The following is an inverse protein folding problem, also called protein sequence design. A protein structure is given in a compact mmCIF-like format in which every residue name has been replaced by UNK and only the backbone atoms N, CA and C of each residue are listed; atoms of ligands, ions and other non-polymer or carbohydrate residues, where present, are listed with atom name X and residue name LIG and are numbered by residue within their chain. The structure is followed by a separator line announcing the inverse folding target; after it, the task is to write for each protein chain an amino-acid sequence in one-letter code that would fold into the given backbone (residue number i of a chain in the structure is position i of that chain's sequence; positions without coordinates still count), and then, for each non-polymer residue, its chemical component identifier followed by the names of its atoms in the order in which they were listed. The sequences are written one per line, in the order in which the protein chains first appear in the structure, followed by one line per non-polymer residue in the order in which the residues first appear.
data_IF_932135966651
#
_entry.id   IF_932135966651
#
_cell.length_a   1.000
_cell.length_b   1.000
_cell.length_c   1.000
_cell.angle_alpha   90.00
_cell.angle_beta   90.00
_cell.angle_gamma   90.00
#
_symmetry.space_group_name_H-M   'P 1'
#
loop_
_entity.id
_entity.type
_entity.pdbx_description
1 polymer ?
#
# COMPACT_ATOMS: atom_id res chain seq x y z
N UNK A 1 1.04 -21.71 14.00
CA UNK A 1 1.65 -23.08 12.81
C UNK A 1 1.31 -24.33 13.00
N UNK A 2 1.07 -25.11 14.31
CA UNK A 2 0.63 -26.64 14.17
C UNK A 2 -0.89 -26.85 13.90
N UNK A 3 -1.55 -25.90 14.52
CA UNK A 3 -3.20 -25.95 13.78
C UNK A 3 -3.15 -26.27 11.91
N UNK A 4 -2.29 -25.54 11.23
CA UNK A 4 -2.43 -25.76 9.80
C UNK A 4 -1.88 -26.26 9.34
N UNK A 5 -0.90 -27.07 10.05
CA UNK A 5 -0.13 -28.19 9.45
C UNK A 5 -0.70 -29.45 9.75
N UNK A 6 -1.77 -29.45 10.64
CA UNK A 6 -2.61 -30.95 11.09
C UNK A 6 -4.03 -30.53 10.08
N UNK A 7 -4.39 -29.66 9.70
CA UNK A 7 -5.54 -29.33 8.82
C UNK A 7 -5.13 -30.20 7.31
N UNK A 8 -3.69 -29.06 7.28
CA UNK A 8 -3.25 -29.69 5.83
C UNK A 8 -2.60 -31.23 5.89
N UNK A 9 -2.32 -31.49 6.88
CA UNK A 9 -1.48 -33.27 7.07
C UNK A 9 -3.25 -34.26 7.23
N UNK A 10 -4.10 -33.94 7.66
CA UNK A 10 -5.32 -34.55 7.64
C UNK A 10 -5.91 -34.35 5.76
N UNK A 11 -6.17 -33.41 5.67
CA UNK A 11 -6.66 -33.29 3.76
C UNK A 11 -5.55 -34.02 3.05
N UNK A 12 -4.30 -34.21 3.02
CA UNK A 12 -3.26 -34.52 2.22
C UNK A 12 -3.47 -36.34 2.94
N UNK A 13 -3.80 -36.55 3.73
CA UNK A 13 -3.47 -37.84 3.72
C UNK A 13 -5.23 -38.68 3.52
N UNK A 14 -6.58 -37.59 3.77
CA UNK A 14 -7.51 -38.24 2.86
C UNK A 14 -7.66 -38.60 1.60
N UNK A 15 -6.82 -37.16 1.10
CA UNK A 15 -6.92 -36.93 -0.51
C UNK A 15 -5.67 -38.17 -1.17
N UNK A 16 -4.79 -38.41 -0.26
CA UNK A 16 -4.21 -39.74 -0.44
C UNK A 16 -4.45 -40.86 -0.44
N UNK A 17 -5.16 -41.02 0.97
CA UNK A 17 -6.14 -42.36 0.58
C UNK A 17 -7.10 -42.62 -0.20
N UNK A 18 -7.94 -41.41 -0.45
CA UNK A 18 -8.70 -41.62 -1.92
C UNK A 18 -8.38 -41.76 -2.75
N UNK A 19 -6.92 -40.65 -3.48
CA UNK A 19 -6.68 -41.55 -4.72
C UNK A 19 -5.90 -42.95 -4.78
N UNK A 20 -5.26 -43.18 -3.92
CA UNK A 20 -4.78 -44.81 -3.63
C UNK A 20 -6.16 -45.44 -4.11
N UNK A 21 -7.45 -45.41 -3.13
CA UNK A 21 -8.63 -45.79 -3.48
C UNK A 21 -9.46 -45.96 -5.09
N UNK A 22 -9.18 -44.39 -5.75
CA UNK A 22 -9.37 -44.60 -7.03
C UNK A 22 -8.22 -45.52 -8.17
N UNK A 23 -7.12 -44.96 -7.90
CA UNK A 23 -6.19 -46.34 -8.46
C UNK A 23 -6.63 -47.68 -8.59
N UNK A 24 -6.68 -48.15 -7.32
CA UNK A 24 -7.37 -49.32 -6.74
C UNK A 24 -8.30 -50.64 -7.41
N UNK A 25 -9.46 -49.44 -7.48
CA UNK A 25 -10.57 -49.91 -7.72
C UNK A 25 -10.56 -50.04 -9.41
N UNK A 26 -9.45 -49.79 -10.35
CA UNK A 26 -9.38 -49.89 -11.58
C UNK A 26 -8.68 -51.37 -12.13
N UNK A 27 -8.15 -51.81 -11.09
CA UNK A 27 -7.28 -53.45 -11.21
C UNK A 27 -7.88 -54.04 -10.47
N UNK A 28 -9.33 -54.24 -10.32
CA UNK A 28 -9.98 -55.62 -10.09
C UNK A 28 -9.56 -56.55 -9.23
N UNK A 29 -8.63 -56.50 -8.00
CA UNK A 29 -8.40 -57.07 -6.82
C UNK A 29 -8.97 -56.85 -5.56
N UNK A 30 -9.67 -57.79 -4.58
CA UNK A 30 -10.04 -57.52 -3.77
C UNK A 30 -9.16 -57.52 -2.15
N UNK A 31 -9.16 -56.08 -1.71
CA UNK A 31 -8.55 -56.08 -0.27
C UNK A 31 -8.75 -56.16 1.12
N UNK A 32 -8.84 -56.93 1.75
CA UNK A 32 -9.29 -57.04 3.46
C UNK A 32 -9.03 -55.57 3.95
N UNK A 33 -9.39 -54.88 4.11
CA UNK A 33 -8.78 -53.87 5.17
C UNK A 33 -8.88 -53.95 6.50
N UNK A 34 -8.03 -53.94 7.64
CA UNK A 34 -8.19 -53.94 9.23
C UNK A 34 -8.65 -52.48 9.49
N UNK A 35 -9.76 -52.19 10.25
CA UNK A 35 -10.05 -50.80 10.21
C UNK A 35 -8.99 -50.14 11.21
N UNK A 36 -8.86 -49.28 10.87
CA UNK A 36 -7.75 -48.78 11.75
C UNK A 36 -8.50 -47.57 12.41
N UNK A 37 -8.92 -47.65 13.49
CA UNK A 37 -9.66 -46.67 14.42
C UNK A 37 -8.65 -45.70 14.64
N UNK A 38 -9.46 -44.81 14.19
CA UNK A 38 -8.92 -43.15 14.28
C UNK A 38 -9.96 -43.22 15.60
N UNK A 39 -9.10 -42.58 16.12
CA UNK A 39 -9.53 -42.07 17.67
C UNK A 39 -9.75 -40.20 17.22
N UNK A 40 -11.21 -40.60 17.25
CA UNK A 40 -12.05 -39.17 16.87
C UNK A 40 -11.32 -38.12 17.90
N UNK A 41 -10.13 -37.36 17.20
CA UNK A 41 -10.01 -35.71 17.81
C UNK A 41 -11.44 -35.56 17.54
N UNK A 42 -11.96 -34.95 18.43
CA UNK A 42 -13.63 -34.16 19.10
C UNK A 42 -12.99 -32.75 18.41
N UNK A 43 -12.80 -32.49 17.20
CA UNK A 43 -12.66 -30.56 17.73
C UNK A 43 -13.93 -29.97 17.94
N UNK A 44 -14.08 -29.76 19.63
CA UNK A 44 -15.29 -29.09 20.32
C UNK A 44 -14.81 -27.68 19.18
N UNK A 45 -16.20 -27.56 18.04
CA UNK A 45 -16.63 -26.54 17.69
C UNK A 45 -17.27 -25.27 18.26
N UNK A 46 -17.61 -25.79 19.75
CA UNK A 46 -17.99 -24.56 20.86
C UNK A 46 -17.21 -24.33 21.72
N UNK A 47 -15.92 -23.96 22.39
CA UNK A 47 -15.52 -23.49 23.01
C UNK A 47 -14.97 -22.21 22.24
N UNK A 48 -15.90 -20.98 22.79
CA UNK A 48 -14.99 -19.97 22.50
C UNK A 48 -13.31 -19.58 23.10
N UNK A 49 -12.51 -18.97 22.63
CA UNK A 49 -11.37 -19.02 22.71
C UNK A 49 -11.24 -18.15 24.11
N UNK A 50 -10.60 -17.83 24.66
CA UNK A 50 -9.92 -16.93 26.35
C UNK A 50 -9.60 -15.75 24.92
N UNK A 51 -9.09 -15.70 24.12
CA UNK A 51 -8.58 -14.70 23.68
C UNK A 51 -10.30 -14.13 23.07
N UNK A 52 -11.29 -14.28 22.30
CA UNK A 52 -13.16 -14.02 21.89
C UNK A 52 -13.60 -13.75 23.35
N UNK A 53 -13.34 -14.30 24.35
CA UNK A 53 -13.65 -14.09 25.76
C UNK A 53 -13.47 -12.44 25.83
N UNK A 54 -12.30 -12.10 25.82
CA UNK A 54 -11.95 -10.95 26.80
C UNK A 54 -11.83 -9.99 25.09
N UNK A 55 -11.88 -10.28 24.02
CA UNK A 55 -12.37 -9.22 22.76
C UNK A 55 -13.64 -9.01 23.24
N UNK A 56 -14.73 -9.65 23.44
CA UNK A 56 -15.94 -9.24 23.85
C UNK A 56 -15.96 -8.28 24.98
N UNK A 57 -15.54 -8.22 25.96
CA UNK A 57 -15.52 -7.90 27.25
C UNK A 57 -14.97 -6.29 26.92
N UNK A 58 -14.00 -6.42 26.51
CA UNK A 58 -12.50 -4.99 25.56
C UNK A 58 -13.97 -4.45 24.92
N UNK A 59 -14.68 -5.00 24.13
CA UNK A 59 -15.68 -4.00 23.06
C UNK A 59 -17.22 -3.76 23.95
N UNK A 60 -17.05 -4.39 25.30
CA UNK A 60 -18.13 -3.78 26.10
C UNK A 60 -17.23 -2.16 27.08
N UNK A 61 -16.39 -2.37 27.10
CA UNK A 61 -15.49 -1.63 28.11
C UNK A 61 -15.71 -0.08 27.43
N UNK A 62 -16.01 -0.33 25.57
CA UNK A 62 -15.43 0.99 24.82
C UNK A 62 -16.72 1.98 24.95
N UNK A 63 -18.11 1.86 25.57
CA UNK A 63 -19.33 2.56 25.75
C UNK A 63 -18.87 3.29 27.53
N UNK A 64 -17.81 2.74 27.86
CA UNK A 64 -17.76 3.47 29.24
C UNK A 64 -16.86 4.12 29.52
N UNK A 65 -15.31 3.25 28.77
CA UNK A 65 -13.82 3.92 28.82
C UNK A 65 -13.41 3.74 28.19
N UNK A 66 -12.94 4.45 26.95
CA UNK A 66 -12.09 4.52 25.40
C UNK A 66 -10.68 3.88 26.02
N UNK A 67 -10.02 4.47 27.01
CA UNK A 67 -8.84 4.06 27.68
C UNK A 67 -8.64 3.17 27.98
N UNK A 68 -9.82 2.63 28.91
CA UNK A 68 -9.67 0.45 29.34
C UNK A 68 -9.82 -0.22 28.45
N UNK A 69 -11.16 0.36 27.74
CA UNK A 69 -10.77 -0.76 25.95
C UNK A 69 -9.88 -0.82 25.58
N UNK A 70 -9.26 0.33 25.00
CA UNK A 70 -7.64 0.29 24.28
C UNK A 70 -6.59 -0.26 25.14
N UNK A 71 -6.34 -0.46 26.49
CA UNK A 71 -5.76 -1.55 27.20
C UNK A 71 -6.05 -2.88 27.45
N UNK A 72 -7.18 -3.05 27.41
CA UNK A 72 -8.04 -4.23 27.14
C UNK A 72 -7.67 -4.99 25.75
N UNK A 73 -7.95 -4.28 24.56
CA UNK A 73 -7.32 -5.17 23.61
C UNK A 73 -5.99 -5.35 23.12
N UNK A 74 -4.70 -4.29 23.92
CA UNK A 74 -3.30 -4.26 23.80
C UNK A 74 -2.89 -5.60 24.74
N UNK A 75 -3.46 -5.90 25.83
CA UNK A 75 -3.45 -6.94 26.24
C UNK A 75 -3.83 -8.56 25.69
N UNK A 76 -4.95 -8.28 24.58
CA UNK A 76 -5.59 -9.31 23.74
C UNK A 76 -4.19 -9.21 22.85
N UNK A 77 -3.71 -8.18 22.03
CA UNK A 77 -2.42 -8.11 21.41
C UNK A 77 -1.37 -9.28 21.93
N UNK A 78 -1.09 -8.70 22.59
CA UNK A 78 0.20 -9.45 23.82
C UNK A 78 0.28 -10.62 23.96
N UNK A 79 -1.01 -10.85 24.62
CA UNK A 79 -1.18 -12.50 25.60
C UNK A 79 -1.66 -13.37 24.32
N UNK A 80 -2.25 -13.02 23.21
CA UNK A 80 -2.85 -14.06 22.50
C UNK A 80 -2.35 -13.79 20.89
N UNK A 81 -0.91 -13.08 20.67
CA UNK A 81 -0.36 -12.59 19.29
C UNK A 81 -0.79 -13.61 17.88
N UNK A 82 -0.96 -15.17 17.97
CA UNK A 82 -1.25 -15.95 17.12
C UNK A 82 -2.97 -16.42 17.34
N UNK A 83 -3.82 -16.01 17.72
CA UNK A 83 -4.71 -15.77 17.75
C UNK A 83 -5.57 -14.75 16.60
N UNK A 84 -6.47 -14.64 15.91
CA UNK A 84 -7.05 -14.07 14.87
C UNK A 84 -7.78 -12.51 15.63
N UNK A 85 -7.69 -12.60 16.63
CA UNK A 85 -8.71 -12.16 17.80
C UNK A 85 -7.13 -10.71 18.24
N UNK A 86 -6.48 -11.20 18.14
CA UNK A 86 -5.13 -10.11 17.87
C UNK A 86 -4.95 -9.11 16.84
N UNK A 87 -5.65 -9.85 15.87
CA UNK A 87 -5.45 -8.70 14.41
C UNK A 87 -6.90 -8.10 14.51
N UNK A 88 -8.14 -8.16 15.27
CA UNK A 88 -8.97 -7.63 15.03
C UNK A 88 -9.49 -6.43 16.41
N UNK A 89 -8.39 -6.70 17.35
CA UNK A 89 -8.17 -6.14 18.58
C UNK A 89 -7.33 -4.82 18.21
N UNK A 90 -5.94 -5.23 16.96
CA UNK A 90 -5.81 -3.46 16.60
C UNK A 90 -6.52 -2.92 15.80
N UNK A 91 -7.37 -3.36 14.76
CA UNK A 91 -8.28 -3.20 14.05
C UNK A 91 -9.40 -1.80 15.00
N UNK A 92 -10.03 -2.69 16.08
CA UNK A 92 -10.17 -1.86 17.35
C UNK A 92 -9.62 -0.57 18.02
N UNK A 93 -7.96 -0.71 18.33
CA UNK A 93 -7.76 0.42 18.93
C UNK A 93 -7.45 1.48 17.80
N UNK A 94 -7.25 1.14 16.50
CA UNK A 94 -6.92 2.11 15.63
C UNK A 94 -8.38 2.71 14.61
N UNK A 95 -9.81 2.03 14.71
CA UNK A 95 -10.51 2.92 15.35
C UNK A 95 -10.69 4.08 16.10
N UNK A 96 -10.66 3.68 17.61
CA UNK A 96 -10.90 4.41 18.92
C UNK A 96 -9.48 5.62 18.65
N UNK A 97 -8.56 5.78 17.99
CA UNK A 97 -7.36 6.34 17.68
C UNK A 97 -8.52 7.71 16.97
N UNK A 98 -8.28 6.70 15.62
CA UNK A 98 -9.51 7.65 14.73
C UNK A 98 -10.52 8.56 15.40
N UNK A 99 -11.37 8.30 16.24
CA UNK A 99 -12.47 8.84 17.16
C UNK A 99 -12.04 9.65 17.62
N UNK A 100 -11.08 9.82 18.24
CA UNK A 100 -9.81 10.23 18.98
C UNK A 100 -9.31 11.86 18.13
N UNK A 101 -9.56 11.43 17.39
CA UNK A 101 -8.11 12.36 16.31
C UNK A 101 -6.87 12.40 16.60
N UNK A 102 -6.77 10.79 17.11
CA UNK A 102 -5.51 10.59 17.58
C UNK A 102 -4.53 10.07 16.30
N UNK A 103 -3.86 10.66 15.39
CA UNK A 103 -3.13 10.17 13.72
C UNK A 103 -2.42 9.57 13.78
N UNK A 104 -1.67 9.97 15.20
CA UNK A 104 0.01 8.80 14.78
C UNK A 104 -0.46 7.68 15.80
N UNK A 105 -1.12 7.80 16.77
CA UNK A 105 -1.39 6.27 17.39
C UNK A 105 -2.55 5.10 16.57
N UNK A 106 -3.02 5.76 15.65
CA UNK A 106 -3.81 5.78 14.67
C UNK A 106 -3.22 4.69 13.45
N UNK A 107 -2.00 5.60 13.21
CA UNK A 107 -0.90 4.88 12.00
C UNK A 107 -0.47 3.81 12.82
N UNK A 108 0.53 4.07 13.93
CA UNK A 108 0.56 2.76 14.75
C UNK A 108 0.17 1.46 15.31
N UNK A 109 -0.98 1.69 15.17
CA UNK A 109 -1.93 0.62 15.38
C UNK A 109 -2.05 0.15 14.07
N UNK A 110 -2.32 0.66 12.70
CA UNK A 110 -2.24 -0.12 11.67
C UNK A 110 -1.50 -0.31 11.14
N UNK A 111 0.10 0.08 11.43
CA UNK A 111 1.28 -0.35 10.70
C UNK A 111 1.57 -1.45 11.56
N UNK A 112 1.48 -1.60 12.89
CA UNK A 112 1.16 -2.87 13.38
C UNK A 112 0.93 -3.96 12.92
N UNK A 113 -0.59 -3.69 12.83
CA UNK A 113 -1.77 -5.00 12.13
C UNK A 113 -1.48 -5.39 10.44
N UNK A 114 -0.88 -4.31 9.78
CA UNK A 114 -0.44 -4.75 8.32
C UNK A 114 1.10 -5.68 8.57
N UNK A 115 2.40 -5.38 9.43
CA UNK A 115 3.22 -6.07 9.59
C UNK A 115 2.90 -7.55 10.14
N UNK A 116 2.35 -7.34 10.92
CA UNK A 116 2.29 -8.40 12.26
C UNK A 116 1.13 -9.79 11.30
N UNK A 117 0.36 -9.41 10.97
CA UNK A 117 -1.09 -10.32 10.11
C UNK A 117 -0.99 -9.57 9.06
N UNK A 118 -0.41 -9.49 7.88
CA UNK A 118 -0.22 -9.20 6.50
C UNK A 118 -1.39 -9.77 5.59
N UNK A 119 -1.62 -11.07 6.04
CA UNK A 119 -2.33 -12.28 5.36
C UNK A 119 -3.80 -12.51 6.30
N UNK A 120 -4.33 -11.87 7.13
CA UNK A 120 -5.96 -11.45 7.85
C UNK A 120 -6.71 -10.80 6.95
N UNK A 121 -7.78 -11.29 6.30
CA UNK A 121 -8.57 -10.50 5.91
C UNK A 121 -9.62 -9.02 6.27
N UNK A 122 -8.88 -8.85 7.32
CA UNK A 122 -9.31 -7.58 7.58
C UNK A 122 -8.11 -6.20 7.39
N UNK A 123 -6.92 -6.74 6.90
CA UNK A 123 -5.93 -6.00 6.85
C UNK A 123 -5.59 -5.27 5.15
N UNK A 124 -6.52 -6.45 4.14
CA UNK A 124 -6.99 -5.72 3.21
C UNK A 124 -7.75 -4.79 2.94
N UNK A 125 -8.97 -4.81 3.61
CA UNK A 125 -9.63 -3.27 3.91
C UNK A 125 -8.88 -2.51 4.47
N UNK A 126 -7.90 -2.47 5.28
CA UNK A 126 -7.63 -1.23 5.96
C UNK A 126 -6.24 -0.99 5.27
N UNK A 127 -5.50 -1.40 4.58
CA UNK A 127 -4.60 -0.80 3.57
C UNK A 127 -4.80 0.33 3.31
N UNK A 128 -6.07 0.97 2.35
CA UNK A 128 -6.10 1.90 1.28
C UNK A 128 -6.35 3.29 3.12
N UNK A 129 -6.88 2.97 4.21
CA UNK A 129 -7.03 4.01 5.51
C UNK A 129 -5.22 4.40 5.97
N UNK A 130 -4.24 3.07 6.23
CA UNK A 130 -3.30 3.21 6.61
C UNK A 130 -2.43 4.22 5.49
N UNK A 131 -2.46 4.09 3.93
CA UNK A 131 -1.99 4.88 2.54
C UNK A 131 -2.84 5.96 2.99
N UNK A 132 -3.71 6.61 3.23
CA UNK A 132 -4.30 8.08 3.40
C UNK A 132 -3.47 8.53 3.80
N UNK A 133 -3.51 7.67 5.79
CA UNK A 133 -3.00 8.43 6.63
C UNK A 133 -1.09 8.93 6.37
N UNK A 134 -0.45 7.99 5.63
CA UNK A 134 0.51 7.89 5.11
C UNK A 134 1.02 9.42 4.30
N UNK A 135 0.31 9.31 3.26
CA UNK A 135 -0.12 10.70 2.21
C UNK A 135 -0.35 12.14 3.16
N UNK A 136 -1.37 11.81 4.14
CA UNK A 136 -1.81 13.02 4.69
C UNK A 136 -1.05 13.48 5.57
N UNK A 137 0.30 12.70 6.24
CA UNK A 137 1.37 13.16 7.18
C UNK A 137 2.38 13.42 6.52
N UNK A 138 2.57 12.73 5.16
CA UNK A 138 4.37 13.31 4.05
C UNK A 138 3.67 14.74 4.10
N UNK A 139 2.24 15.28 3.32
CA UNK A 139 1.96 16.36 3.05
C UNK A 139 1.79 17.53 4.45
N UNK A 140 1.41 17.28 5.51
CA UNK A 140 1.21 18.01 6.90
C UNK A 140 2.79 18.56 7.28
N UNK A 141 2.50 19.77 7.95
CA UNK A 141 3.53 20.47 8.61
C UNK A 141 4.28 19.62 10.26
N UNK A 142 3.82 18.61 10.16
CA UNK A 142 3.87 17.76 11.40
C UNK A 142 5.46 17.07 11.31
N UNK A 143 6.16 17.62 11.83
CA UNK A 143 7.35 16.57 12.06
C UNK A 143 7.19 15.35 12.08
N UNK A 144 7.94 14.45 11.14
CA UNK A 144 8.09 12.81 11.12
C UNK A 144 9.30 12.53 11.33
N UNK A 145 9.75 11.28 11.88
CA UNK A 145 11.15 10.53 12.20
C UNK A 145 11.62 10.90 10.77
N UNK A 146 10.86 10.64 9.71
CA UNK A 146 11.57 11.34 8.03
C UNK A 146 11.94 12.19 7.77
N UNK A 147 11.83 13.26 8.30
CA UNK A 147 11.92 14.59 8.27
C UNK A 147 12.49 15.04 9.30
N UNK A 148 12.88 16.68 8.68
CA UNK A 148 14.25 17.52 9.45
C UNK A 148 13.22 18.66 9.22
N UNK A 149 13.89 19.59 9.91
CA UNK A 149 13.38 20.80 10.34
C UNK A 149 14.67 21.84 9.27
N UNK A 150 14.34 22.85 8.59
CA UNK A 150 15.59 23.49 7.89
C UNK A 150 15.00 24.61 8.14
N UNK A 151 16.35 25.55 8.25
CA UNK A 151 15.95 27.02 8.67
C UNK A 151 16.56 28.01 7.20
N UNK A 152 16.00 28.38 6.83
CA UNK A 152 16.27 29.73 5.54
C UNK A 152 17.28 30.11 5.69
N UNK A 153 18.37 29.98 4.62
CA UNK A 153 19.07 30.99 4.85
C UNK A 153 19.20 32.31 3.71
N UNK A 154 19.95 33.12 3.65
CA UNK A 154 19.86 34.12 2.82
C UNK A 154 20.33 33.44 1.75
N UNK A 155 19.99 34.21 0.80
CA UNK A 155 19.89 33.48 -0.96
C UNK A 155 19.29 32.47 -1.05
N UNK A 156 18.56 31.52 -0.54
CA UNK A 156 18.13 30.56 -0.21
C UNK A 156 16.38 30.92 -1.50
N UNK A 157 16.21 29.46 -2.14
CA UNK A 157 15.11 29.64 -3.18
C UNK A 157 14.24 28.06 -2.78
N UNK A 158 12.85 27.98 -2.82
CA UNK A 158 12.45 26.57 -2.38
C UNK A 158 13.13 25.56 -4.25
N UNK A 159 13.44 26.12 -4.85
CA UNK A 159 14.22 25.07 -5.82
C UNK A 159 15.45 24.78 -5.73
N UNK A 160 16.16 25.89 -4.74
CA UNK A 160 17.33 25.29 -4.58
C UNK A 160 17.60 24.18 -3.16
N UNK A 161 16.94 24.46 -1.98
CA UNK A 161 16.49 23.36 -1.25
C UNK A 161 15.96 22.41 -1.66
N UNK A 162 14.70 22.51 -2.31
CA UNK A 162 14.13 21.09 -3.15
C UNK A 162 15.45 20.38 -3.59
N UNK A 163 16.36 21.00 -4.78
CA UNK A 163 17.47 20.67 -4.99
C UNK A 163 18.65 19.63 -4.04
N UNK A 164 18.41 20.53 -2.96
CA UNK A 164 19.93 19.81 -1.83
C UNK A 164 19.25 18.52 -1.04
N UNK A 165 18.07 18.43 -0.81
CA UNK A 165 17.87 17.90 -0.16
C UNK A 165 16.61 16.23 -1.46
N UNK A 166 16.74 16.73 -2.80
CA UNK A 166 16.59 15.10 -3.21
C UNK A 166 14.67 15.11 -3.22
N UNK A 167 14.11 16.19 -3.11
CA UNK A 167 12.81 16.77 -2.72
C UNK A 167 11.94 17.34 -3.86
N UNK A 168 10.95 17.80 -3.99
CA UNK A 168 10.37 18.64 -5.37
C UNK A 168 10.07 20.03 -4.23
N UNK A 169 9.97 21.29 -5.07
CA UNK A 169 8.86 22.55 -4.58
C UNK A 169 7.82 22.09 -4.32
N UNK A 170 6.86 21.32 -5.03
CA UNK A 170 5.48 21.12 -4.70
C UNK A 170 4.97 20.68 -3.04
N UNK A 171 6.02 19.43 -3.26
CA UNK A 171 6.16 18.91 -1.82
C UNK A 171 6.33 19.33 -0.79
N UNK A 172 7.84 20.50 -0.65
CA UNK A 172 7.89 21.28 -0.02
C UNK A 172 7.41 22.18 0.51
N UNK A 173 6.03 23.32 -0.56
CA UNK A 173 5.11 23.74 -0.80
C UNK A 173 4.24 22.98 0.36
N UNK A 174 3.73 22.12 0.05
CA UNK A 174 2.54 21.22 0.05
C UNK A 174 2.96 20.92 1.49
N UNK A 175 3.57 20.42 2.37
CA UNK A 175 4.13 19.92 3.75
C UNK A 175 4.19 21.44 4.64
N UNK A 176 4.49 22.22 3.93
CA UNK A 176 4.96 23.61 4.49
C UNK A 176 3.80 24.58 4.71
N UNK A 177 2.80 24.31 4.18
CA UNK A 177 1.14 24.86 3.95
C UNK A 177 1.76 26.56 3.33
N UNK A 178 2.50 26.53 2.64
CA UNK A 178 3.23 27.65 1.64
C UNK A 178 2.31 27.64 0.16
N UNK A 179 1.08 28.94 0.11
CA UNK A 179 0.43 29.29 -0.85
C UNK A 179 1.49 29.77 -1.88
N UNK A 180 2.44 29.59 -2.10
CA UNK A 180 3.24 30.36 -2.88
C UNK A 180 4.82 30.26 -2.85
N UNK A 181 6.03 30.43 -3.84
CA UNK A 181 7.27 30.20 -3.36
C UNK A 181 8.07 31.50 -2.70
N UNK A 182 7.37 32.22 -2.24
CA UNK A 182 7.83 32.92 -1.20
C UNK A 182 8.28 32.57 -0.07
N UNK A 183 9.92 32.79 0.81
CA UNK A 183 10.57 32.02 2.03
C UNK A 183 11.40 33.53 2.00
N UNK A 184 11.71 33.31 3.41
CA UNK A 184 12.42 34.27 4.05
C UNK A 184 13.34 33.81 4.95
N UNK A 185 14.54 34.84 4.95
CA UNK A 185 15.70 33.81 5.58
C UNK A 185 15.38 33.78 7.73
N UNK A 186 16.07 32.80 8.45
CA UNK A 186 15.13 32.36 9.33
C UNK A 186 13.79 31.44 9.46
N UNK A 187 12.93 31.42 8.19
CA UNK A 187 11.67 30.51 8.36
C UNK A 187 12.34 29.08 8.37
N UNK A 188 11.32 28.38 9.21
CA UNK A 188 11.67 26.99 9.61
C UNK A 188 10.76 26.04 8.68
N UNK A 189 11.08 25.43 7.88
CA UNK A 189 10.83 24.43 6.86
C UNK A 189 11.17 23.29 7.40
N UNK A 190 9.59 22.25 7.67
CA UNK A 190 9.95 20.72 7.70
C UNK A 190 10.35 20.09 6.15
N UNK A 191 11.29 19.71 5.99
CA UNK A 191 11.93 19.15 4.90
C UNK A 191 11.97 17.55 4.81
N UNK A 192 11.12 16.54 4.30
CA UNK A 192 11.13 15.22 3.96
C UNK A 192 12.57 14.48 3.09
N UNK A 193 12.70 13.95 3.98
CA UNK A 193 14.18 13.71 3.96
C UNK A 193 14.01 11.92 3.19
N UNK A 194 13.17 10.97 3.46
CA UNK A 194 13.17 9.79 2.81
C UNK A 194 13.48 9.84 1.09
N UNK A 195 13.73 8.93 0.98
CA UNK A 195 14.10 8.57 -0.68
C UNK A 195 13.32 7.76 -1.13
N UNK A 196 12.30 8.57 -2.26
CA UNK A 196 11.21 7.59 -2.95
C UNK A 196 11.55 6.94 -3.90
N UNK A 197 11.25 5.62 -4.30
CA UNK A 197 11.02 4.52 -5.12
C UNK A 197 9.76 4.28 -5.89
N UNK A 198 9.52 4.16 -6.98
CA UNK A 198 8.24 3.69 -7.14
C UNK A 198 8.46 1.91 -8.45
N UNK A 199 7.83 1.05 -7.75
CA UNK A 199 7.67 -0.07 -8.38
C UNK A 199 5.98 -0.37 -9.01
N UNK A 200 6.55 -0.66 -10.29
CA UNK A 200 5.11 -0.79 -11.04
C UNK A 200 4.72 -2.36 -11.24
N UNK A 201 4.15 -2.97 -11.03
CA UNK A 201 3.76 -4.57 -11.85
C UNK A 201 2.26 -4.32 -12.56
N UNK A 202 3.12 -4.83 -14.12
CA UNK A 202 2.10 -5.08 -15.41
C UNK A 202 0.96 -6.72 -15.21
N UNK A 203 1.33 -6.93 -14.57
CA UNK A 203 -0.10 -8.06 -14.25
C UNK A 203 -0.78 -8.10 -12.64
N UNK A 204 -0.52 -7.17 -12.18
CA UNK A 204 -1.19 -6.61 -10.85
C UNK A 204 -2.06 -5.52 -11.37
N UNK A 205 -1.31 -4.87 -12.14
CA UNK A 205 -1.68 -3.26 -13.00
C UNK A 205 -1.75 -2.63 -11.67
N UNK A 206 -0.66 -2.61 -10.92
CA UNK A 206 -0.38 -1.84 -9.72
C UNK A 206 0.97 -1.05 -9.98
N UNK A 207 1.26 0.50 -9.22
CA UNK A 207 1.81 1.02 -8.75
C UNK A 207 2.31 2.01 -7.37
N UNK A 208 3.37 0.88 -6.86
CA UNK A 208 3.59 1.06 -5.68
C UNK A 208 4.38 2.00 -5.51
N UNK A 209 4.20 3.21 -4.80
CA UNK A 209 4.97 4.34 -3.95
C UNK A 209 6.10 3.88 -2.81
N UNK A 210 6.74 3.64 -2.89
CA UNK A 210 7.92 3.53 -1.38
C UNK A 210 9.15 4.54 -1.43
N UNK A 211 8.75 4.53 0.26
CA UNK A 211 10.00 5.35 0.44
C UNK A 211 11.18 4.18 1.63
N UNK A 212 11.97 5.04 2.20
CA UNK A 212 12.88 3.72 3.01
C UNK A 212 12.41 3.24 4.09
N UNK A 213 10.92 3.37 4.78
CA UNK A 213 10.17 2.93 5.81
C UNK A 213 9.44 1.68 5.16
N UNK A 214 9.17 1.65 3.23
CA UNK A 214 8.42 0.64 3.16
C UNK A 214 7.48 0.97 1.90
N UNK A 215 6.24 0.30 1.88
CA UNK A 215 5.21 0.91 1.60
C UNK A 215 4.05 2.32 1.82
N UNK A 216 4.54 3.22 0.81
CA UNK A 216 4.00 4.48 1.35
C UNK A 216 1.86 4.40 0.86
N UNK A 217 1.75 4.20 -0.46
CA UNK A 217 0.91 4.11 -1.30
C UNK A 217 0.98 2.94 -2.12
N UNK A 218 -0.49 2.27 -2.63
CA UNK A 218 -0.46 1.48 -3.71
C UNK A 218 -1.94 2.20 -4.63
N UNK A 219 -1.73 2.11 -6.12
CA UNK A 219 -2.40 2.86 -7.10
C UNK A 219 -2.41 1.50 -7.91
N UNK A 220 -4.14 1.23 -8.92
CA UNK A 220 -4.51 0.70 -9.56
C UNK A 220 -3.74 1.69 -10.78
N UNK A 221 -3.32 1.26 -11.72
CA UNK A 221 -2.81 1.26 -12.80
C UNK A 221 -3.39 0.90 -14.23
N UNK A 222 -3.18 1.82 -15.26
CA UNK A 222 -3.49 0.67 -16.62
C UNK A 222 -2.11 0.95 -17.29
N UNK A 223 -1.66 -0.84 -17.84
CA UNK A 223 -0.29 -1.15 -18.15
C UNK A 223 -0.28 -1.23 -19.96
N UNK A 224 0.67 -1.58 -20.60
CA UNK A 224 0.92 -1.97 -21.75
C UNK A 224 0.47 -3.24 -22.40
N UNK A 225 -0.83 -2.91 -23.21
CA UNK A 225 -0.90 -4.14 -23.46
C UNK A 225 -0.06 -5.21 -24.26
N UNK A 226 -0.22 -6.91 -24.44
CA UNK A 226 0.85 -7.90 -25.11
C UNK A 226 2.08 -6.90 -24.70
N UNK A 227 2.07 -6.93 -22.98
CA UNK A 227 3.59 -6.92 -23.00
C UNK A 227 4.54 -5.83 -22.86
N UNK A 228 3.78 -4.91 -23.80
CA UNK A 228 4.91 -3.64 -24.05
C UNK A 228 5.02 -2.81 -23.57
N UNK A 229 4.20 -2.47 -21.96
CA UNK A 229 5.74 -1.87 -21.12
C UNK A 229 6.69 -2.30 -21.09
N UNK A 230 8.02 -1.62 -21.02
CA UNK A 230 9.01 -2.24 -20.82
C UNK A 230 9.54 -2.55 -19.97
N UNK A 231 10.23 -4.29 -19.15
CA UNK A 231 10.67 -4.26 -17.75
C UNK A 231 12.18 -4.10 -17.63
N UNK A 232 12.36 -3.38 -16.53
CA UNK A 232 13.66 -2.95 -16.02
C UNK A 232 13.88 -1.87 -15.04
N UNK A 233 14.92 -1.58 -15.19
CA UNK A 233 14.62 0.11 -13.91
C UNK A 233 15.21 1.41 -14.42
N UNK A 234 14.42 2.30 -14.57
CA UNK A 234 14.60 3.34 -15.60
C UNK A 234 14.75 4.37 -14.37
N UNK A 235 14.12 5.63 -14.84
CA UNK A 235 14.36 7.17 -13.99
C UNK A 235 13.69 8.00 -14.40
N UNK A 236 12.23 8.67 -13.32
CA UNK A 236 12.27 10.12 -14.26
C UNK A 236 13.02 10.78 -14.50
N UNK A 237 12.87 11.03 -15.46
CA UNK A 237 13.93 11.98 -16.01
C UNK A 237 13.26 13.87 -16.61
N UNK A 238 12.34 13.74 -16.74
CA UNK A 238 11.27 15.17 -16.87
C UNK A 238 9.65 14.76 -16.07
N UNK A 239 9.25 16.31 -15.88
CA UNK A 239 8.19 16.34 -14.97
C UNK A 239 7.43 17.57 -16.15
N UNK A 240 6.55 16.90 -16.62
CA UNK A 240 5.05 18.23 -17.47
C UNK A 240 4.09 18.58 -16.52
N UNK A 241 3.56 19.37 -16.51
CA UNK A 241 2.10 19.84 -15.85
C UNK A 241 1.13 20.15 -17.42
N UNK A 242 0.29 19.83 -17.32
CA UNK A 242 -1.03 19.42 -18.39
C UNK A 242 0.26 18.98 -19.98
N UNK A 243 0.82 18.40 -19.72
CA UNK A 243 1.56 17.66 -21.67
C UNK A 243 0.80 18.17 -22.62
N UNK A 244 1.80 18.72 -23.50
CA UNK A 244 1.12 18.52 -24.98
C UNK A 244 2.08 17.35 -25.16
N UNK A 245 1.00 16.35 -26.07
CA UNK A 245 1.14 15.11 -26.25
C UNK A 245 2.04 15.18 -27.95
N UNK A 246 3.06 14.99 -28.18
CA UNK A 246 3.72 14.87 -29.36
C UNK A 246 3.67 13.40 -30.04
N UNK A 247 3.14 12.97 -31.23
CA UNK A 247 2.63 11.93 -31.42
C UNK A 247 3.29 12.20 -32.89
N UNK A 248 3.50 10.68 -33.66
CA UNK A 248 3.81 10.66 -35.31
C UNK A 248 3.27 11.53 -36.21
N UNK A 249 3.31 12.20 -36.47
CA UNK A 249 2.48 13.19 -37.72
C UNK A 249 1.83 14.03 -36.53
N UNK A 250 1.38 14.93 -35.64
CA UNK A 250 0.69 15.78 -34.77
C UNK A 250 1.14 15.71 -33.37
N UNK A 251 0.83 17.26 -33.52
CA UNK A 251 0.75 17.48 -31.65
C UNK A 251 -0.45 18.31 -31.36
N UNK A 252 -0.93 17.45 -30.55
CA UNK A 252 -2.02 17.60 -29.96
C UNK A 252 -1.75 18.35 -28.28
N UNK A 253 -2.34 19.40 -28.10
CA UNK A 253 -2.23 20.38 -27.27
C UNK A 253 -2.93 19.67 -26.35
N UNK A 254 -2.67 19.85 -24.71
CA UNK A 254 -3.48 20.16 -23.39
C UNK A 254 -4.83 19.71 -23.16
N UNK A 255 -5.26 21.27 -23.92
CA UNK A 255 -7.03 21.13 -24.21
C UNK A 255 -7.83 20.29 -24.64
N UNK A 256 -6.85 20.23 -25.64
CA UNK A 256 -8.03 18.92 -26.80
C UNK A 256 -8.06 17.32 -25.79
N UNK A 257 -9.65 17.52 -26.31
CA UNK A 257 -9.94 16.27 -25.91
C UNK A 257 -9.06 14.55 -26.68
N UNK A 258 -8.41 15.30 -27.41
CA UNK A 258 -7.59 13.95 -28.12
C UNK A 258 -6.41 13.90 -27.19
N UNK A 259 -5.90 14.54 -26.03
CA UNK A 259 -4.83 13.94 -25.43
C UNK A 259 -4.74 13.59 -24.39
N UNK A 260 -4.78 12.36 -24.35
CA UNK A 260 -4.64 11.07 -23.46
C UNK A 260 -3.74 11.08 -22.53
N UNK A 261 -2.90 12.18 -22.37
CA UNK A 261 -1.87 12.31 -21.21
C UNK A 261 -2.37 12.75 -19.77
N UNK A 262 -3.60 13.23 -19.86
CA UNK A 262 -4.22 13.82 -18.88
C UNK A 262 -3.46 14.85 -18.33
N UNK A 263 -3.18 15.18 -16.99
CA UNK A 263 -3.02 16.43 -16.46
C UNK A 263 -1.49 16.70 -15.97
N UNK A 264 -0.61 14.98 -15.67
CA UNK A 264 0.60 15.03 -15.34
C UNK A 264 1.52 13.98 -16.55
N UNK A 265 2.72 14.60 -16.62
CA UNK A 265 3.03 13.61 -17.37
C UNK A 265 5.08 13.57 -16.58
N UNK A 266 5.15 11.98 -16.08
CA UNK A 266 6.47 11.81 -15.77
C UNK A 266 7.34 11.18 -16.65
N UNK A 267 8.21 11.48 -17.19
CA UNK A 267 8.89 10.41 -18.39
C UNK A 267 10.17 9.89 -17.51
N UNK A 268 10.19 8.82 -18.41
CA UNK A 268 11.00 7.71 -17.83
C UNK A 268 12.28 7.89 -18.78
N UNK A 269 13.47 7.23 -18.18
CA UNK A 269 14.53 7.57 -18.85
C UNK A 269 14.90 6.25 -20.07
N UNK A 270 13.73 5.31 -20.80
CA UNK A 270 13.61 5.17 -21.92
C UNK A 270 12.65 5.88 -22.59
N UNK A 271 12.85 6.46 -23.41
CA UNK A 271 12.37 7.36 -24.64
C UNK A 271 11.04 6.82 -25.33
N UNK A 272 10.20 7.80 -25.06
CA UNK A 272 8.79 7.94 -25.39
C UNK A 272 7.91 6.53 -24.18
N UNK A 273 8.33 6.71 -23.04
CA UNK A 273 7.70 5.99 -21.76
C UNK A 273 7.43 6.97 -21.09
N UNK A 274 6.33 7.09 -20.36
CA UNK A 274 5.85 7.87 -19.04
C UNK A 274 5.13 6.91 -18.35
N UNK A 275 4.99 7.95 -17.09
CA UNK A 275 3.76 7.61 -16.11
C UNK A 275 2.74 9.23 -16.18
N UNK A 276 1.90 8.79 -16.40
CA UNK A 276 0.73 9.56 -17.23
C UNK A 276 -0.65 9.59 -16.48
N UNK A 277 -1.43 10.81 -16.56
CA UNK A 277 -2.83 10.68 -16.02
C UNK A 277 -3.44 9.98 -17.32
N UNK A 278 -4.75 10.31 -17.33
CA UNK A 278 -5.92 9.92 -18.62
C UNK A 278 -6.64 10.85 -18.68
N UNK A 279 -7.37 10.74 -19.93
CA UNK A 279 -8.83 10.91 -20.64
C UNK A 279 -9.68 10.12 -20.47
N UNK A 280 -8.88 8.50 -20.24
CA UNK A 280 -10.31 7.29 -19.96
C UNK A 280 -9.53 6.28 -18.52
N UNK A 281 -10.45 7.32 -17.74
CA UNK A 281 -10.31 6.41 -16.65
C UNK A 281 -10.86 5.21 -16.26
N UNK A 282 -11.37 4.63 -17.02
CA UNK A 282 -12.65 3.25 -17.35
C UNK A 282 -11.41 2.00 -18.01
N UNK A 283 -10.23 2.69 -18.29
CA UNK A 283 -9.00 2.19 -18.65
C UNK A 283 -8.19 1.82 -17.87
N UNK A 284 -8.20 2.25 -16.52
CA UNK A 284 -7.48 2.52 -15.15
C UNK A 284 -7.68 0.28 -14.66
N UNK A 285 -6.53 -0.06 -14.15
CA UNK A 285 -6.72 -1.71 -14.01
C UNK A 285 -6.40 -2.70 -15.07
N UNK A 286 -6.21 -2.53 -16.21
CA UNK A 286 -6.48 -3.19 -17.81
C UNK A 286 -4.93 -2.99 -17.83
N UNK A 287 -4.68 -3.93 -18.99
CA UNK A 287 -3.45 -4.12 -19.84
C UNK A 287 -3.56 -3.40 -21.65
N UNK A 288 -4.28 -2.27 -21.33
CA UNK A 288 -4.59 -1.63 -22.73
C UNK A 288 -3.74 -0.36 -23.64
N UNK A 289 -2.94 0.11 -22.64
CA UNK A 289 -1.88 1.40 -23.24
C UNK A 289 -0.86 0.90 -24.43
N UNK A 290 -0.09 1.76 -25.32
CA UNK A 290 0.82 1.66 -25.93
C UNK A 290 2.22 1.01 -25.12
N UNK A 291 2.30 1.34 -24.45
CA UNK A 291 3.73 0.57 -23.10
C UNK A 291 3.35 1.68 -21.96
N UNK A 292 3.16 3.02 -22.30
CA UNK A 292 2.97 4.00 -20.78
C UNK A 292 2.23 3.21 -19.82
N UNK A 293 2.38 3.87 -18.57
CA UNK A 293 1.95 3.78 -17.24
C UNK A 293 0.75 4.91 -17.41
N UNK A 294 -0.66 4.26 -17.16
CA UNK A 294 -1.64 5.43 -17.13
C UNK A 294 -2.09 5.12 -15.79
N UNK A 295 -2.46 6.33 -15.08
CA UNK A 295 -3.02 6.34 -13.85
C UNK A 295 -4.41 7.33 -13.58
N UNK A 296 -5.18 7.39 -12.65
CA UNK A 296 -6.06 8.44 -12.59
C UNK A 296 -5.65 9.98 -12.37
N UNK A 297 -5.80 10.64 -12.94
CA UNK A 297 -5.60 12.43 -12.66
C UNK A 297 -5.48 13.03 -11.32
N UNK A 298 -6.18 12.73 -10.34
CA UNK A 298 -6.07 12.90 -9.07
C UNK A 298 -4.87 12.06 -8.31
N UNK A 299 -4.36 11.24 -9.15
CA UNK A 299 -3.57 9.84 -8.06
C UNK A 299 -2.24 10.65 -9.02
N UNK A 300 -1.89 10.83 -10.03
CA UNK A 300 -1.02 11.61 -10.79
C UNK A 300 -0.58 12.78 -10.23
N UNK A 301 -1.42 13.35 -10.11
CA UNK A 301 -1.28 14.67 -9.42
C UNK A 301 -0.67 14.15 -7.97
N UNK A 302 -1.31 13.65 -7.60
CA UNK A 302 -0.47 13.63 -5.46
C UNK A 302 1.14 13.01 -6.29
N UNK A 303 1.08 12.02 -6.99
CA UNK A 303 2.40 11.47 -7.09
C UNK A 303 3.60 12.37 -7.72
N UNK A 304 3.00 13.47 -8.57
CA UNK A 304 4.03 14.57 -8.97
C UNK A 304 4.38 15.43 -7.90
N UNK A 305 3.46 15.45 -6.96
CA UNK A 305 3.99 16.29 -6.42
C UNK A 305 5.35 15.91 -5.75
N UNK A 306 4.97 14.43 -5.12
CA UNK A 306 6.13 13.45 -4.67
C UNK A 306 7.55 13.49 -4.59
N UNK A 307 7.75 13.15 -6.40
CA UNK A 307 8.46 12.43 -6.77
C UNK A 307 9.55 13.25 -7.77
N UNK A 308 10.66 13.68 -7.31
CA UNK A 308 11.73 14.54 -8.18
C UNK A 308 11.96 13.78 -9.48
N UNK A 309 12.66 14.82 -10.40
CA UNK A 309 13.48 14.08 -11.24
C UNK A 309 15.04 12.83 -10.39
N UNK A 310 14.79 12.30 -11.01
CA UNK A 310 16.17 10.88 -10.86
C UNK A 310 15.25 9.65 -10.14
N UNK A 311 14.41 10.04 -9.52
CA UNK A 311 13.67 8.81 -8.39
C UNK A 311 13.32 7.50 -9.39
N UNK A 312 14.23 6.38 -9.05
CA UNK A 312 14.43 5.04 -9.78
C UNK A 312 12.56 5.06 -9.81
N UNK A 313 12.26 3.99 -10.95
CA UNK A 313 11.08 3.17 -11.17
C UNK A 313 11.40 2.03 -11.89
N UNK A 314 11.01 1.04 -11.17
CA UNK A 314 11.58 -0.59 -11.84
C UNK A 314 9.86 -1.06 -12.36
N UNK A 315 9.97 -1.24 -13.47
CA UNK A 315 8.67 -2.26 -13.81
C UNK A 315 8.92 -3.32 -14.14
N UNK A 316 8.22 -4.38 -13.94
CA UNK A 316 8.21 -5.38 -13.47
C UNK A 316 6.57 -6.56 -14.03
N UNK A 317 6.88 -7.83 -14.42
CA UNK A 317 6.02 -8.45 -14.88
C UNK A 317 5.13 -8.72 -13.26
#
# INVERSE_FOLDING_TARGET
MKKFIIYIVVILTVAFAFMQFLSYKKKGQGLKIKPVIVKNVSVNKNEISEAEINFKKALKLKEQDIQKAITAFEKIVTDFSEDEQASLALSQIANLYKQQGKVLEEKSALDKLLNSYSEAEITNRLKPRLWDINIDMLFSNRQTKDSMIYEVLPNDSLYKIAGKYNTTVDLLMKSNNLVNSFIKPGMKLKIVTSIFTVEVSKSKNTLILRDDNGVVKVYSVATGKDNCSPVGTFKIVNRIVNPVWYKTGAVVFADSPENILGTRWMGLSEPGYGIHGTTDPQSIGTQCTQGCVRMRNSEVEELFLILPVGTEVVIKD
#
